data_IF_834418390325
#
_entry.id   IF_834418390325
#
_cell.length_a   1.000
_cell.length_b   1.000
_cell.length_c   1.000
_cell.angle_alpha   90.00
_cell.angle_beta   90.00
_cell.angle_gamma   90.00
#
_symmetry.space_group_name_H-M   'P 1'
#
loop_
_entity.id
_entity.type
_entity.pdbx_description
1 polymer ?
#
# COMPACT_ATOMS: atom_id res chain seq x y z
N UNK A 1 -31.09 20.58 41.29
CA UNK A 1 -32.00 20.70 40.01
C UNK A 1 -30.93 20.21 39.12
N UNK A 2 -31.62 19.67 37.75
CA UNK A 2 -30.29 19.33 36.80
C UNK A 2 -29.61 20.62 35.86
N UNK A 3 -29.00 20.23 35.22
CA UNK A 3 -28.50 20.41 33.81
C UNK A 3 -26.78 19.95 33.40
N UNK A 4 -26.71 18.33 33.20
CA UNK A 4 -26.47 19.01 31.57
C UNK A 4 -25.49 19.76 30.75
N UNK A 5 -24.29 18.91 30.96
CA UNK A 5 -23.71 19.44 29.74
C UNK A 5 -23.01 18.08 28.66
N UNK A 6 -23.87 17.82 27.88
CA UNK A 6 -23.25 16.97 26.87
C UNK A 6 -22.38 17.15 26.35
N UNK A 7 -21.52 17.24 25.86
CA UNK A 7 -20.07 17.94 25.16
C UNK A 7 -20.10 16.72 24.09
N UNK A 8 -20.60 16.22 23.07
CA UNK A 8 -20.13 15.93 21.68
C UNK A 8 -18.48 15.21 21.38
N UNK A 9 -18.45 13.92 21.99
CA UNK A 9 -17.24 13.03 21.83
C UNK A 9 -17.56 13.07 20.20
N UNK A 10 -16.82 13.89 19.42
CA UNK A 10 -16.82 13.48 17.85
C UNK A 10 -16.28 12.35 17.60
N UNK A 11 -17.12 11.41 16.46
CA UNK A 11 -17.49 10.41 15.95
C UNK A 11 -16.02 10.06 14.73
N UNK A 12 -14.78 10.37 15.39
CA UNK A 12 -13.86 9.89 14.80
C UNK A 12 -13.36 8.80 14.79
N UNK A 13 -14.17 7.56 15.03
CA UNK A 13 -13.88 6.03 15.06
C UNK A 13 -13.72 5.69 13.74
N UNK A 14 -14.32 6.16 13.16
CA UNK A 14 -14.76 5.12 11.15
C UNK A 14 -13.66 5.55 10.09
N UNK A 15 -12.49 7.13 10.56
CA UNK A 15 -11.85 7.32 9.56
C UNK A 15 -10.18 6.31 9.89
N UNK A 16 -9.56 6.13 10.63
CA UNK A 16 -9.00 5.90 11.36
C UNK A 16 -8.40 4.32 10.21
N UNK A 17 -9.75 3.11 10.79
CA UNK A 17 -9.78 1.81 10.72
C UNK A 17 -9.84 2.09 8.72
N UNK A 18 -10.51 2.68 8.25
CA UNK A 18 -10.10 2.43 7.00
C UNK A 18 -9.06 2.84 6.07
N UNK A 19 -8.34 4.12 6.54
CA UNK A 19 -6.65 4.45 6.36
C UNK A 19 -5.69 2.76 6.04
N UNK A 20 -5.97 2.28 7.33
CA UNK A 20 -5.01 0.86 7.81
C UNK A 20 -5.32 -0.46 7.09
N UNK A 21 -6.58 -0.66 6.20
CA UNK A 21 -7.31 -1.33 5.37
C UNK A 21 -6.65 -1.52 3.93
N UNK A 22 -6.54 0.32 4.08
CA UNK A 22 -6.37 0.74 2.62
C UNK A 22 -4.62 0.69 2.06
N UNK A 23 -3.78 1.11 3.15
CA UNK A 23 -2.47 0.87 3.31
C UNK A 23 -2.10 -0.56 3.18
N UNK A 24 -2.74 -1.37 3.82
CA UNK A 24 -2.34 -2.82 3.74
C UNK A 24 -2.55 -3.13 2.41
N UNK A 25 -3.60 -3.44 1.70
CA UNK A 25 -3.84 -3.19 0.60
C UNK A 25 -2.85 -2.59 -0.96
N UNK A 26 -2.46 -2.15 -0.57
CA UNK A 26 -1.78 -1.35 -1.66
C UNK A 26 0.06 -1.98 -1.26
N UNK A 27 0.14 -2.67 -0.11
CA UNK A 27 1.24 -3.02 0.32
C UNK A 27 1.50 -4.36 -0.31
N UNK A 28 0.53 -5.36 -0.15
CA UNK A 28 0.27 -6.38 -0.60
C UNK A 28 0.02 -6.88 -1.83
N UNK A 29 -0.79 -5.74 -2.89
CA UNK A 29 -0.58 -5.67 -4.11
C UNK A 29 1.08 -5.41 -4.85
N UNK A 30 1.54 -4.30 -3.92
CA UNK A 30 2.79 -4.15 -4.47
C UNK A 30 3.94 -5.41 -3.97
N UNK A 31 4.15 -6.29 -3.06
CA UNK A 31 4.90 -6.90 -2.54
C UNK A 31 4.50 -7.95 -3.74
N UNK A 32 2.94 -8.51 -3.92
CA UNK A 32 2.90 -9.53 -5.26
C UNK A 32 3.31 -8.66 -6.80
N UNK A 33 3.26 -7.57 -6.70
CA UNK A 33 4.08 -6.84 -7.91
C UNK A 33 5.06 -7.59 -7.95
N UNK A 34 6.33 -7.30 -7.17
CA UNK A 34 7.88 -7.53 -6.91
C UNK A 34 7.70 -8.49 -6.89
N UNK A 35 7.11 -9.66 -6.28
CA UNK A 35 6.91 -11.07 -6.47
C UNK A 35 7.08 -11.79 -7.69
N UNK A 36 5.62 -11.35 -8.71
CA UNK A 36 5.87 -11.63 -9.84
C UNK A 36 7.04 -11.00 -10.77
N UNK A 37 7.41 -9.83 -10.75
CA UNK A 37 8.88 -9.33 -11.41
C UNK A 37 8.11 -8.45 -12.60
N UNK A 38 8.83 -8.06 -13.35
CA UNK A 38 8.73 -6.71 -14.34
C UNK A 38 8.17 -7.47 -15.44
N UNK A 39 7.19 -6.95 -16.03
CA UNK A 39 5.82 -7.44 -16.78
C UNK A 39 5.03 -8.40 -15.89
N UNK A 40 4.88 -8.50 -14.64
CA UNK A 40 3.00 -8.66 -14.13
C UNK A 40 2.30 -7.98 -15.27
N UNK A 41 1.40 -9.14 -15.02
CA UNK A 41 -0.11 -8.62 -15.64
C UNK A 41 -1.22 -8.42 -15.37
N UNK A 42 -2.33 -7.75 -15.23
CA UNK A 42 -3.49 -7.54 -15.00
C UNK A 42 -4.26 -8.67 -14.16
N UNK A 43 -4.06 -10.17 -15.26
CA UNK A 43 -4.84 -11.18 -15.24
C UNK A 43 -3.93 -11.85 -14.02
N UNK A 44 -3.01 -11.88 -13.64
CA UNK A 44 -2.38 -12.37 -12.62
C UNK A 44 -2.69 -11.82 -11.16
N UNK A 45 -2.81 -10.42 -11.20
CA UNK A 45 -3.15 -10.02 -9.70
C UNK A 45 -4.59 -10.22 -9.80
N UNK A 46 -5.49 -10.53 -10.66
CA UNK A 46 -7.09 -10.53 -10.28
C UNK A 46 -7.06 -11.90 -10.11
N UNK A 47 -6.38 -13.11 -10.15
CA UNK A 47 -6.07 -13.67 -9.50
C UNK A 47 -6.38 -14.30 -7.90
N UNK A 48 -5.65 -12.99 -7.10
CA UNK A 48 -5.30 -13.04 -5.91
C UNK A 48 -5.82 -11.75 -5.13
N UNK A 49 -6.44 -10.48 -6.12
CA UNK A 49 -7.34 -9.65 -5.70
C UNK A 49 -8.19 -9.11 -6.74
N UNK A 50 -9.47 -8.70 -5.98
CA UNK A 50 -10.63 -8.34 -6.92
C UNK A 50 -10.09 -6.79 -7.85
N UNK A 51 -10.63 -6.44 -8.99
CA UNK A 51 -10.93 -5.85 -9.63
C UNK A 51 -11.30 -4.24 -9.38
N UNK A 52 -11.70 -4.11 -8.36
CA UNK A 52 -11.95 -3.15 -7.72
C UNK A 52 -11.37 -2.64 -7.67
N UNK A 53 -10.20 -3.17 -6.39
CA UNK A 53 -8.88 -3.07 -5.46
C UNK A 53 -7.87 -2.64 -6.31
N UNK A 54 -7.93 -3.82 -7.57
CA UNK A 54 -6.82 -2.77 -8.61
C UNK A 54 -6.95 -1.85 -9.20
N UNK A 55 -8.17 -1.62 -9.84
CA UNK A 55 -8.12 -0.01 -10.45
C UNK A 55 -8.09 1.30 -9.02
N UNK A 56 -8.44 0.69 -7.97
CA UNK A 56 -8.50 1.95 -6.91
C UNK A 56 -6.99 1.82 -5.89
N UNK A 57 -6.08 1.12 -6.20
CA UNK A 57 -4.61 0.91 -5.45
C UNK A 57 -3.82 0.73 -6.23
N UNK A 58 -4.25 0.21 -7.50
CA UNK A 58 -2.73 -0.61 -8.29
C UNK A 58 -1.96 0.74 -8.85
N UNK A 59 -2.65 1.57 -8.93
CA UNK A 59 -1.52 2.82 -9.47
C UNK A 59 -0.55 3.45 -8.35
N UNK A 60 -1.10 3.53 -7.12
CA UNK A 60 -0.17 3.39 -5.87
C UNK A 60 0.66 2.24 -5.72
N UNK A 61 0.14 0.98 -5.76
CA UNK A 61 0.75 -0.26 -5.45
C UNK A 61 2.34 -0.35 -6.26
N UNK A 62 2.20 0.07 -7.87
CA UNK A 62 2.77 0.29 -8.79
C UNK A 62 4.10 1.12 -8.10
N UNK A 63 3.45 2.59 -7.87
CA UNK A 63 4.48 3.50 -7.28
C UNK A 63 5.43 3.01 -5.75
N UNK A 64 4.63 2.36 -5.26
CA UNK A 64 5.20 1.93 -3.93
C UNK A 64 5.78 0.53 -4.02
N UNK A 65 6.15 -0.27 -5.34
CA UNK A 65 6.58 -1.33 -5.60
C UNK A 65 7.76 -0.93 -6.38
N UNK A 66 7.56 0.35 -7.50
CA UNK A 66 8.58 0.87 -7.97
C UNK A 66 9.81 1.42 -6.70
N UNK A 67 9.57 2.02 -5.71
CA UNK A 67 10.24 3.03 -4.50
C UNK A 67 10.63 1.69 -3.81
N UNK A 68 9.94 0.45 -3.32
CA UNK A 68 10.82 -0.55 -2.76
C UNK A 68 12.03 -1.07 -3.69
N UNK A 69 11.98 -1.35 -4.89
CA UNK A 69 12.82 -1.97 -6.39
C UNK A 69 13.71 -1.00 -5.65
N UNK A 70 13.68 0.24 -6.22
CA UNK A 70 14.86 1.53 -6.26
C UNK A 70 15.80 1.55 -5.29
N UNK A 71 14.84 1.44 -4.04
CA UNK A 71 15.54 1.25 -3.01
C UNK A 71 16.14 0.20 -2.46
N UNK A 72 15.68 -1.85 -3.10
CA UNK A 72 16.59 -2.67 -3.33
C UNK A 72 17.84 -2.36 -4.14
N UNK A 73 18.27 -1.84 -5.09
CA UNK A 73 18.73 -1.65 -6.15
C UNK A 73 19.85 -0.92 -5.95
N UNK A 74 19.54 0.43 -4.64
CA UNK A 74 20.59 1.25 -4.16
C UNK A 74 21.35 0.54 -3.27
N UNK A 75 20.93 -0.60 -2.02
CA UNK A 75 21.23 -1.13 -1.38
C UNK A 75 21.89 -2.17 -1.61
N UNK A 76 21.97 -2.88 -3.53
CA UNK A 76 22.38 -3.51 -4.05
C UNK A 76 23.60 -3.07 -5.02
N UNK A 77 24.12 -1.99 -4.76
CA UNK A 77 25.39 -1.56 -5.67
C UNK A 77 26.46 -1.64 -4.42
N UNK A 78 26.91 -3.52 -5.09
CA UNK A 78 28.30 -3.41 -4.15
C UNK A 78 28.97 -2.42 -4.91
N UNK A 79 29.73 -1.90 -3.48
CA UNK A 79 30.72 -0.57 -3.61
C UNK A 79 32.17 -1.45 -4.67
N UNK A 80 31.57 -1.07 -5.97
CA UNK A 80 32.86 -1.60 -6.78
C UNK A 80 33.17 -0.22 -7.03
N UNK A 81 34.78 -0.09 -7.00
CA UNK A 81 36.26 0.57 -7.51
C UNK A 81 36.26 1.21 -6.27
N UNK A 82 37.50 1.42 -5.96
CA UNK A 82 39.19 1.31 -6.17
C UNK A 82 39.85 0.57 -5.51
N UNK A 83 41.10 0.34 -6.46
CA UNK A 83 42.00 -0.69 -6.07
C UNK A 83 43.20 0.51 -5.08
#
# INVERSE_FOLDING_TARGET
MQTSTNTTFGNKSSNTVQQCIDAGKVSAIADMMLHLGEGCTENQLLAHFDRADLEQFGERARSEARKRQERSTVSRVPARRAA
#
